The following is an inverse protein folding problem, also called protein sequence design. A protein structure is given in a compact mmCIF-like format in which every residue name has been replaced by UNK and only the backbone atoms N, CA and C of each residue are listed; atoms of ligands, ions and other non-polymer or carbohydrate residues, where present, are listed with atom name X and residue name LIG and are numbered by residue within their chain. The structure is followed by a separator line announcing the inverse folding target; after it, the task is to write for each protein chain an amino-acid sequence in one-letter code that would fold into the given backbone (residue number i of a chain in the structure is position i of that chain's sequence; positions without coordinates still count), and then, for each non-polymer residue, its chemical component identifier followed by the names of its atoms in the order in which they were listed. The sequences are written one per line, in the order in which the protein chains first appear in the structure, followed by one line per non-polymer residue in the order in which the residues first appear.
data_IF_861921021063
#
_entry.id   IF_861921021063
#
_cell.length_a   1.000
_cell.length_b   1.000
_cell.length_c   1.000
_cell.angle_alpha   90.00
_cell.angle_beta   90.00
_cell.angle_gamma   90.00
#
_symmetry.space_group_name_H-M   'P 1'
#
loop_
_entity.id
_entity.type
_entity.pdbx_description
1 polymer ?
#
# COMPACT_ATOMS: atom_id res chain seq x y z
N UNK A 1 -18.60 3.89 32.06
CA UNK A 1 -18.47 4.06 30.29
C UNK A 1 -17.27 3.24 30.11
N UNK A 2 -17.72 2.14 28.96
CA UNK A 2 -16.29 1.56 28.52
C UNK A 2 -15.26 2.25 28.21
N UNK A 3 -13.73 2.39 27.92
CA UNK A 3 -13.04 2.66 27.16
C UNK A 3 -12.11 1.77 26.89
N UNK A 4 -11.13 2.00 26.13
CA UNK A 4 -9.73 1.08 25.04
C UNK A 4 -8.76 1.42 26.51
N UNK A 5 -7.92 0.62 26.44
CA UNK A 5 -6.70 0.79 27.72
C UNK A 5 -6.31 1.80 27.79
N UNK A 6 -5.47 2.36 26.20
CA UNK A 6 -4.93 3.39 26.30
C UNK A 6 -5.57 4.69 26.33
N UNK A 7 -6.74 4.76 25.99
CA UNK A 7 -7.33 5.96 26.56
C UNK A 7 -8.14 5.84 27.84
N UNK A 8 -7.98 4.52 28.90
CA UNK A 8 -8.20 4.46 30.25
C UNK A 8 -6.95 4.92 30.76
N UNK A 9 -5.89 4.89 29.94
CA UNK A 9 -4.11 5.18 31.09
C UNK A 9 -4.44 6.58 30.35
N UNK A 10 -4.86 7.23 29.65
CA UNK A 10 -4.47 8.65 29.37
C UNK A 10 -5.99 9.56 30.30
N UNK A 11 -7.10 8.81 30.47
CA UNK A 11 -7.80 9.73 31.40
C UNK A 11 -7.04 9.04 32.83
N UNK A 12 -6.30 8.44 33.18
CA UNK A 12 -5.44 8.14 34.47
C UNK A 12 -4.91 9.25 34.86
N UNK A 13 -3.32 9.78 34.15
CA UNK A 13 -2.91 10.58 34.19
C UNK A 13 -3.36 11.98 33.81
N UNK A 14 -4.66 12.24 32.44
CA UNK A 14 -5.20 13.39 33.33
C UNK A 14 -6.09 14.06 34.09
N UNK A 15 -6.65 12.71 34.74
CA UNK A 15 -7.10 13.10 36.01
C UNK A 15 -5.55 13.36 37.12
N UNK A 16 -4.68 12.67 37.08
CA UNK A 16 -3.72 12.71 38.25
C UNK A 16 -2.62 14.36 37.82
N UNK A 17 -2.91 14.54 36.50
CA UNK A 17 -2.34 16.36 36.66
C UNK A 17 -3.31 16.97 36.98
N UNK A 18 -4.86 17.07 36.72
CA UNK A 18 -5.53 17.68 37.26
C UNK A 18 -5.75 18.11 38.77
N UNK A 19 -4.89 16.86 39.31
CA UNK A 19 -5.46 16.77 41.03
C UNK A 19 -3.84 17.50 41.53
N UNK A 20 -2.85 17.08 40.68
CA UNK A 20 -1.67 18.13 41.28
C UNK A 20 -1.75 19.39 41.21
N UNK A 21 -2.18 19.89 39.88
CA UNK A 21 -2.63 21.42 39.37
C UNK A 21 -3.58 21.66 40.29
N UNK A 22 -4.50 21.06 41.36
CA UNK A 22 -5.40 21.87 41.99
C UNK A 22 -6.53 21.98 41.20
N UNK A 23 -6.77 21.23 40.15
CA UNK A 23 -7.99 21.67 39.50
C UNK A 23 -9.18 20.89 40.22
N UNK A 24 -8.70 19.81 40.57
CA UNK A 24 -10.06 18.97 40.88
C UNK A 24 -9.52 18.82 42.59
N UNK A 25 -10.21 18.23 43.24
CA UNK A 25 -10.22 17.61 44.80
C UNK A 25 -10.00 16.17 44.74
N UNK A 26 -9.39 15.44 45.48
CA UNK A 26 -9.33 13.95 45.48
C UNK A 26 -10.58 13.03 45.26
N UNK A 27 -11.86 13.83 45.57
CA UNK A 27 -12.74 12.97 45.86
C UNK A 27 -13.22 12.97 44.48
N UNK A 28 -13.36 14.09 43.94
CA UNK A 28 -14.06 14.08 42.51
C UNK A 28 -12.80 13.25 41.48
N UNK A 29 -11.95 13.59 41.80
CA UNK A 29 -11.02 12.83 41.06
C UNK A 29 -10.94 11.04 40.95
N UNK A 30 -11.81 10.35 42.18
CA UNK A 30 -11.87 8.94 42.78
C UNK A 30 -13.68 8.96 41.68
N UNK A 31 -14.02 10.05 42.00
CA UNK A 31 -15.73 9.51 41.23
C UNK A 31 -15.42 9.75 39.85
N UNK A 32 -14.24 10.55 39.17
CA UNK A 32 -14.04 10.51 37.70
C UNK A 32 -13.53 8.52 37.13
N UNK A 33 -12.26 8.50 37.84
CA UNK A 33 -11.95 7.28 37.55
C UNK A 33 -12.78 5.84 37.82
N UNK A 34 -14.12 6.02 38.92
CA UNK A 34 -14.92 5.23 38.64
C UNK A 34 -16.08 5.86 37.71
N UNK A 35 -16.20 6.63 36.65
CA UNK A 35 -16.90 6.64 35.76
C UNK A 35 -16.81 6.08 34.60
N UNK A 36 -15.43 5.31 34.37
CA UNK A 36 -15.14 4.55 33.43
C UNK A 36 -14.52 3.27 33.94
N UNK A 37 -14.48 2.46 33.09
CA UNK A 37 -14.09 0.48 33.37
C UNK A 37 -13.39 0.76 31.72
N UNK A 38 -12.17 0.49 32.10
CA UNK A 38 -11.04 -0.27 31.03
C UNK A 38 -11.71 -1.73 30.69
N UNK A 39 -11.84 -1.68 28.92
CA UNK A 39 -11.82 -2.45 28.89
C UNK A 39 -10.77 -3.63 28.87
N UNK A 40 -11.04 -4.51 29.16
CA UNK A 40 -9.41 -6.08 29.59
C UNK A 40 -8.69 -6.31 27.68
N UNK A 41 -9.92 -6.26 26.85
CA UNK A 41 -8.97 -6.44 25.89
C UNK A 41 -9.48 -5.85 24.20
N UNK A 42 -8.63 -5.02 23.31
CA UNK A 42 -9.39 -4.40 22.43
C UNK A 42 -9.30 -5.26 21.67
N UNK A 43 -11.14 -5.70 21.34
CA UNK A 43 -11.13 -6.74 20.27
C UNK A 43 -11.16 -6.09 18.89
N UNK A 44 -11.51 -4.66 18.86
CA UNK A 44 -11.09 -3.73 17.42
C UNK A 44 -10.08 -4.35 17.06
N UNK A 45 -8.92 -3.69 17.76
CA UNK A 45 -7.82 -4.34 16.98
C UNK A 45 -7.39 -5.22 16.36
N UNK A 46 -7.80 -6.33 17.37
CA UNK A 46 -7.05 -7.83 17.01
C UNK A 46 -8.12 -7.87 15.81
N UNK A 47 -9.40 -7.42 15.62
CA UNK A 47 -10.73 -7.70 14.37
C UNK A 47 -9.45 -7.27 13.13
N UNK A 48 -9.03 -5.85 13.10
CA UNK A 48 -8.31 -5.04 12.31
C UNK A 48 -7.15 -5.87 11.95
N UNK A 49 -6.21 -6.37 12.51
CA UNK A 49 -5.49 -7.20 12.57
C UNK A 49 -5.40 -8.40 11.88
N UNK A 50 -6.45 -9.31 11.90
CA UNK A 50 -6.75 -10.49 11.88
C UNK A 50 -7.17 -10.62 10.24
N UNK A 51 -7.97 -9.46 9.91
CA UNK A 51 -8.53 -9.00 8.94
C UNK A 51 -7.82 -8.24 7.68
N UNK A 52 -6.72 -8.04 8.11
CA UNK A 52 -5.38 -7.35 7.69
C UNK A 52 -4.55 -8.70 6.90
N UNK A 53 -4.53 -9.43 7.95
CA UNK A 53 -3.86 -11.16 7.55
C UNK A 53 -4.58 -12.08 7.08
N UNK A 54 -5.87 -11.79 6.70
CA UNK A 54 -7.05 -12.95 5.87
C UNK A 54 -6.56 -12.10 4.53
N UNK A 55 -6.50 -10.86 4.37
CA UNK A 55 -6.70 -10.10 3.08
C UNK A 55 -5.33 -10.83 2.08
N UNK A 56 -4.11 -10.27 3.13
CA UNK A 56 -3.00 -11.09 2.51
C UNK A 56 -2.82 -11.98 2.25
N UNK A 57 -3.90 -13.08 3.23
CA UNK A 57 -3.56 -14.88 2.98
C UNK A 57 -4.37 -15.19 1.86
N UNK A 58 -5.23 -14.54 1.63
CA UNK A 58 -6.58 -14.59 0.19
C UNK A 58 -5.71 -14.27 -0.80
N UNK A 59 -5.00 -13.20 -0.89
CA UNK A 59 -4.07 -12.44 -2.22
C UNK A 59 -3.13 -13.54 -2.62
N UNK A 60 -2.26 -14.06 -1.37
CA UNK A 60 -1.23 -14.91 -1.49
C UNK A 60 -1.61 -15.91 -2.16
N UNK A 61 -3.27 -16.55 -1.54
CA UNK A 61 -3.77 -17.90 -1.98
C UNK A 61 -3.83 -18.15 -3.05
N UNK A 62 -4.47 -16.82 -3.77
CA UNK A 62 -4.87 -16.34 -5.55
C UNK A 62 -4.00 -16.38 -6.28
N UNK A 63 -3.07 -16.02 -5.33
CA UNK A 63 -1.36 -15.49 -6.40
C UNK A 63 -0.65 -17.57 -6.88
N UNK A 64 -0.67 -17.41 -5.62
CA UNK A 64 -0.31 -19.15 -5.50
C UNK A 64 -0.93 -20.13 -6.80
N UNK A 65 -2.55 -19.95 -6.78
CA UNK A 65 -3.42 -20.78 -7.09
C UNK A 65 -3.17 -20.81 -9.08
N UNK A 66 -3.09 -19.30 -9.10
CA UNK A 66 -2.65 -19.04 -10.59
C UNK A 66 -1.15 -19.01 -10.96
N UNK A 67 -0.15 -19.09 -10.11
CA UNK A 67 1.22 -19.67 -10.81
C UNK A 67 1.50 -21.10 -10.60
N UNK A 68 1.25 -21.80 -9.51
CA UNK A 68 1.22 -23.10 -9.39
C UNK A 68 0.39 -23.88 -10.22
N UNK A 69 1.13 -24.90 -11.38
CA UNK A 69 0.27 -25.91 -12.15
C UNK A 69 -0.28 -27.34 -11.49
N UNK A 70 0.63 -27.32 -10.04
CA UNK A 70 0.31 -28.82 -9.90
C UNK A 70 -1.24 -29.02 -8.90
N UNK A 71 -1.27 -28.25 -8.11
CA UNK A 71 -2.96 -27.82 -7.60
C UNK A 71 -3.85 -27.76 -8.96
N UNK A 72 -3.50 -26.75 -9.94
CA UNK A 72 -4.48 -26.68 -10.85
C UNK A 72 -4.41 -28.03 -11.73
N UNK A 73 -3.53 -28.67 -11.61
CA UNK A 73 -3.44 -30.25 -12.47
C UNK A 73 -4.30 -31.23 -11.68
N UNK A 74 -4.20 -30.52 -10.68
CA UNK A 74 -5.39 -31.90 -9.49
C UNK A 74 -6.46 -31.24 -9.51
N UNK A 75 -6.96 -30.33 -9.68
CA UNK A 75 -8.55 -29.96 -10.05
C UNK A 75 -9.04 -30.44 -10.96
N UNK A 76 -7.82 -30.06 -12.53
CA UNK A 76 -8.22 -31.08 -13.83
C UNK A 76 -8.13 -32.22 -13.22
N UNK A 77 -7.86 -32.73 -13.40
CA UNK A 77 -7.69 -34.66 -12.50
C UNK A 77 -9.09 -34.89 -11.67
N UNK A 78 -9.55 -34.47 -10.54
CA UNK A 78 -11.09 -34.47 -10.32
C UNK A 78 -11.90 -33.89 -11.19
N UNK A 79 -11.90 -32.88 -12.09
CA UNK A 79 -12.92 -31.98 -12.65
C UNK A 79 -12.02 -31.84 -13.95
N UNK A 80 -12.65 -32.59 -14.97
CA UNK A 80 -12.17 -31.85 -16.19
C UNK A 80 -13.05 -30.60 -16.48
N UNK A 81 -13.10 -29.85 -15.82
CA UNK A 81 -13.54 -28.48 -16.33
C UNK A 81 -12.81 -27.70 -17.04
N UNK A 82 -13.81 -27.12 -18.02
CA UNK A 82 -12.82 -26.21 -19.45
C UNK A 82 -12.85 -24.69 -18.27
N UNK A 83 -11.72 -24.02 -18.74
CA UNK A 83 -11.59 -22.60 -18.10
C UNK A 83 -12.37 -21.46 -18.28
N UNK A 84 -12.98 -21.52 -19.17
CA UNK A 84 -14.38 -20.88 -19.52
C UNK A 84 -15.54 -20.64 -18.10
N UNK A 85 -15.72 -22.49 -18.17
CA UNK A 85 -16.85 -23.03 -16.66
C UNK A 85 -16.26 -22.16 -15.95
N UNK A 86 -14.63 -22.59 -14.96
CA UNK A 86 -14.49 -21.89 -14.05
C UNK A 86 -14.62 -20.45 -13.88
N UNK A 87 -14.08 -19.37 -15.19
CA UNK A 87 -14.42 -18.17 -15.14
C UNK A 87 -15.66 -17.85 -15.11
N UNK A 88 -16.95 -18.78 -15.44
CA UNK A 88 -18.03 -18.09 -15.13
C UNK A 88 -18.76 -18.23 -14.06
N UNK A 89 -18.55 -18.94 -13.45
CA UNK A 89 -18.66 -19.69 -12.06
C UNK A 89 -18.26 -18.67 -10.88
N UNK A 90 -17.09 -18.41 -11.42
CA UNK A 90 -16.47 -17.29 -10.53
C UNK A 90 -16.86 -15.86 -10.69
N UNK A 91 -17.23 -15.56 -11.76
CA UNK A 91 -17.77 -14.39 -12.00
C UNK A 91 -19.15 -14.30 -11.19
N UNK A 92 -19.95 -15.53 -11.45
CA UNK A 92 -21.42 -15.33 -11.11
C UNK A 92 -21.15 -15.16 -9.12
N UNK A 93 -20.39 -15.71 -8.71
CA UNK A 93 -20.08 -15.59 -7.28
C UNK A 93 -19.67 -14.38 -7.03
N UNK A 94 -18.93 -14.26 -7.86
CA UNK A 94 -18.48 -12.82 -7.25
C UNK A 94 -19.38 -11.18 -7.40
N UNK A 95 -20.72 -11.61 -8.43
CA UNK A 95 -21.43 -10.94 -8.81
C UNK A 95 -22.25 -11.22 -7.67
N UNK A 96 -22.60 -11.95 -7.32
CA UNK A 96 -23.45 -12.52 -5.97
C UNK A 96 -22.99 -12.10 -4.41
N UNK A 97 -21.65 -11.90 -4.26
CA UNK A 97 -21.18 -11.63 -3.32
C UNK A 97 -20.90 -10.15 -3.51
N UNK A 98 -20.35 -8.89 -4.67
CA UNK A 98 -20.92 -8.11 -4.46
C UNK A 98 -22.10 -7.65 -4.11
N UNK A 99 -23.21 -7.89 -4.72
CA UNK A 99 -24.87 -7.64 -4.10
C UNK A 99 -24.65 -7.75 -2.38
N UNK A 100 -24.28 -8.84 -2.22
CA UNK A 100 -24.44 -9.63 -0.95
C UNK A 100 -23.94 -8.24 0.09
N UNK A 101 -22.46 -8.27 -0.52
CA UNK A 101 -21.68 -7.07 0.73
C UNK A 101 -22.23 -5.90 0.76
N UNK A 102 -22.93 -5.36 -0.74
CA UNK A 102 -23.59 -4.15 -1.03
C UNK A 102 -24.37 -4.18 0.17
N UNK A 103 -25.45 -5.09 0.02
CA UNK A 103 -27.13 -5.04 0.81
C UNK A 103 -26.45 -5.02 2.07
N UNK A 104 -25.34 -5.90 2.86
CA UNK A 104 -25.18 -5.82 3.84
C UNK A 104 -24.77 -4.51 4.67
N UNK A 105 -23.65 -4.33 4.28
CA UNK A 105 -23.22 -2.73 4.26
C UNK A 105 -24.45 -1.61 4.86
N UNK A 106 -25.39 -1.66 3.91
CA UNK A 106 -26.85 -0.71 4.12
C UNK A 106 -27.89 -1.28 5.17
N UNK A 107 -27.64 -2.49 5.60
CA UNK A 107 -28.45 -2.76 7.06
C UNK A 107 -27.50 -3.46 8.09
N UNK A 108 -26.08 -3.42 7.97
CA UNK A 108 -25.19 -4.07 9.09
C UNK A 108 -24.06 -3.45 9.35
N UNK A 109 -24.32 -1.72 9.27
CA UNK A 109 -22.81 -0.76 9.77
C UNK A 109 -22.05 -1.19 10.31
N UNK A 110 -22.32 -1.83 11.43
CA UNK A 110 -21.46 -2.14 13.05
C UNK A 110 -20.75 -2.79 12.36
N UNK A 111 -20.76 -3.92 11.45
CA UNK A 111 -19.47 -4.99 10.93
C UNK A 111 -18.94 -4.54 10.04
N UNK A 112 -18.10 -3.58 9.70
CA UNK A 112 -17.32 -2.66 8.72
C UNK A 112 -16.36 -3.62 8.35
N UNK A 113 -15.46 -4.30 9.19
CA UNK A 113 -14.88 -5.28 8.52
C UNK A 113 -15.18 -6.77 8.13
N UNK A 114 -16.27 -7.15 8.58
CA UNK A 114 -16.87 -8.28 7.63
C UNK A 114 -17.42 -8.10 6.56
N UNK A 115 -18.33 -6.56 6.68
CA UNK A 115 -18.55 -6.20 4.91
C UNK A 115 -17.46 -6.18 3.84
N UNK A 116 -16.38 -5.51 4.17
CA UNK A 116 -15.63 -5.09 3.49
C UNK A 116 -14.90 -6.37 3.02
N UNK A 117 -14.33 -7.96 3.76
CA UNK A 117 -14.14 -8.93 3.55
C UNK A 117 -14.89 -9.95 2.45
N UNK A 118 -16.26 -9.84 2.35
CA UNK A 118 -17.08 -10.16 1.67
C UNK A 118 -16.74 -9.84 0.37
N UNK A 119 -16.85 -8.08 0.55
CA UNK A 119 -16.51 -7.67 -0.92
C UNK A 119 -14.95 -7.78 -1.83
N UNK A 120 -14.07 -7.66 -0.62
CA UNK A 120 -12.87 -8.46 -0.75
C UNK A 120 -12.45 -10.16 -1.79
N UNK A 121 -13.65 -10.99 -1.06
CA UNK A 121 -13.61 -12.21 -1.56
C UNK A 121 -14.25 -12.21 -3.11
N UNK A 122 -15.10 -11.11 -3.23
CA UNK A 122 -15.83 -10.73 -4.42
C UNK A 122 -14.51 -10.18 -5.54
N UNK A 123 -13.81 -9.23 -5.25
CA UNK A 123 -12.48 -9.01 -5.68
C UNK A 123 -11.59 -9.88 -6.38
N UNK A 124 -11.16 -10.96 -5.50
CA UNK A 124 -10.39 -12.15 -5.43
C UNK A 124 -10.94 -13.11 -6.72
N UNK A 125 -12.42 -13.49 -6.71
CA UNK A 125 -13.09 -13.86 -7.67
C UNK A 125 -13.50 -13.08 -8.57
N UNK A 126 -13.23 -12.22 -9.10
CA UNK A 126 -13.56 -11.23 -10.13
C UNK A 126 -12.03 -11.12 -11.07
N UNK A 127 -10.94 -11.33 -10.11
CA UNK A 127 -9.53 -11.68 -10.46
C UNK A 127 -9.18 -13.06 -11.18
N UNK A 128 -9.63 -14.00 -10.10
CA UNK A 128 -9.91 -15.19 -11.16
C UNK A 128 -10.80 -15.43 -12.25
N UNK A 129 -11.75 -15.00 -12.66
CA UNK A 129 -12.62 -15.26 -13.37
C UNK A 129 -12.08 -14.09 -14.76
N UNK A 130 -11.25 -13.35 -14.76
CA UNK A 130 -10.33 -12.78 -16.00
C UNK A 130 -9.16 -13.46 -16.17
N UNK A 131 -9.16 -14.00 -15.18
CA UNK A 131 -7.96 -14.90 -15.70
C UNK A 131 -7.82 -15.94 -16.01
N UNK A 132 -9.14 -16.96 -15.73
CA UNK A 132 -9.46 -18.03 -16.41
C UNK A 132 -9.99 -18.11 -17.92
N UNK A 133 -10.63 -16.68 -17.92
CA UNK A 133 -11.65 -15.94 -18.88
C UNK A 133 -10.18 -16.01 -20.04
N UNK A 134 -8.97 -15.62 -19.85
CA UNK A 134 -7.46 -15.40 -20.20
C UNK A 134 -7.01 -16.63 -21.11
N UNK A 135 -7.19 -17.35 -19.67
CA UNK A 135 -6.71 -18.67 -20.54
C UNK A 135 -7.75 -19.49 -21.59
N UNK A 136 -8.85 -19.32 -21.38
CA UNK A 136 -10.04 -19.65 -22.34
C UNK A 136 -9.69 -18.99 -23.94
N UNK A 137 -9.35 -17.76 -24.38
CA UNK A 137 -9.13 -16.93 -24.83
C UNK A 137 -7.99 -17.28 -25.48
N UNK A 138 -6.68 -17.49 -25.17
CA UNK A 138 -5.21 -17.79 -25.61
C UNK A 138 -4.91 -18.42 -26.49
N UNK A 139 -4.81 -18.06 -27.68
CA UNK A 139 -4.63 -18.62 -28.94
C UNK A 139 -3.28 -18.78 -29.21
N UNK A 140 -2.09 -18.90 -28.23
CA UNK A 140 -0.94 -19.04 -27.44
C UNK A 140 0.02 -17.86 -27.89
N UNK A 141 -0.65 -16.48 -27.82
CA UNK A 141 -0.26 -15.27 -28.24
C UNK A 141 0.52 -14.61 -26.87
N UNK A 142 -0.06 -15.52 -25.54
CA UNK A 142 0.26 -15.04 -24.19
C UNK A 142 -0.02 -13.14 -23.68
N UNK A 143 -0.64 -12.62 -24.95
CA UNK A 143 -0.92 -11.36 -24.36
C UNK A 143 -2.14 -11.11 -23.96
N UNK A 144 -2.14 -11.22 -22.67
CA UNK A 144 -3.04 -10.93 -21.62
C UNK A 144 -3.45 -9.19 -21.16
N UNK A 145 -2.43 -8.45 -21.76
CA UNK A 145 -2.38 -7.41 -21.36
C UNK A 145 -4.05 -6.66 -21.54
N UNK A 146 -5.15 -6.81 -22.35
CA UNK A 146 -6.23 -6.43 -22.73
C UNK A 146 -7.17 -7.16 -21.88
N UNK A 147 -6.86 -8.17 -21.09
CA UNK A 147 -7.66 -8.55 -19.79
C UNK A 147 -7.14 -7.81 -18.52
N UNK A 148 -6.17 -7.36 -18.13
CA UNK A 148 -6.20 -6.58 -17.16
C UNK A 148 -6.25 -5.14 -17.28
N UNK A 149 -6.00 -4.52 -18.45
CA UNK A 149 -7.21 -3.32 -18.96
C UNK A 149 -9.02 -3.57 -18.41
N UNK A 150 -9.07 -4.37 -19.17
CA UNK A 150 -10.71 -4.86 -18.62
C UNK A 150 -10.83 -4.98 -17.18
N UNK A 151 -9.89 -5.52 -16.10
CA UNK A 151 -9.81 -5.60 -14.71
C UNK A 151 -10.09 -4.17 -14.05
N UNK A 152 -9.15 -2.90 -14.83
CA UNK A 152 -8.70 -1.62 -14.18
C UNK A 152 -10.47 -1.15 -14.74
N UNK A 153 -11.63 -1.21 -15.73
CA UNK A 153 -12.71 -0.60 -15.98
C UNK A 153 -13.57 -1.46 -15.19
N UNK A 154 -13.61 -2.75 -14.57
CA UNK A 154 -14.26 -3.86 -13.95
C UNK A 154 -14.50 -3.31 -12.27
N UNK A 155 -12.91 -2.62 -12.27
CA UNK A 155 -12.88 -2.57 -10.65
C UNK A 155 -13.23 -0.75 -10.70
N UNK A 156 -12.62 -0.03 -11.68
CA UNK A 156 -12.75 1.06 -11.68
C UNK A 156 -14.28 1.40 -12.15
N UNK A 157 -15.29 1.35 -12.59
CA UNK A 157 -17.12 0.86 -12.65
C UNK A 157 -17.13 0.68 -10.88
N UNK A 158 -16.54 -0.58 -10.52
CA UNK A 158 -17.34 -1.21 -9.56
C UNK A 158 -16.88 -0.29 -8.17
N UNK A 159 -15.72 0.19 -8.05
CA UNK A 159 -15.46 1.51 -7.25
C UNK A 159 -16.14 2.76 -7.04
N UNK A 160 -16.46 3.24 -8.13
CA UNK A 160 -17.10 4.56 -8.71
C UNK A 160 -18.37 4.21 -8.48
N UNK A 161 -19.12 2.95 -8.84
CA UNK A 161 -21.02 3.03 -8.34
C UNK A 161 -21.05 3.03 -7.46
N UNK A 162 -20.34 2.04 -6.42
CA UNK A 162 -20.29 1.35 -5.09
C UNK A 162 -19.76 2.29 -3.91
N UNK A 163 -19.14 3.74 -4.36
CA UNK A 163 -18.51 4.34 -3.43
C UNK A 163 -17.25 3.69 -2.64
N UNK A 164 -16.59 2.13 -3.71
CA UNK A 164 -15.57 1.57 -2.40
C UNK A 164 -14.36 2.01 -2.88
N UNK A 165 -13.27 2.40 -2.10
CA UNK A 165 -11.85 2.54 -1.71
C UNK A 165 -11.69 1.34 -1.92
N UNK A 166 -11.76 0.15 -1.29
CA UNK A 166 -11.36 -0.61 -1.68
C UNK A 166 -11.17 -1.59 -2.82
N UNK A 167 -12.27 -1.43 -3.80
CA UNK A 167 -12.37 -1.71 -5.07
C UNK A 167 -11.24 -0.88 -5.93
N UNK A 168 -11.56 0.59 -5.51
CA UNK A 168 -10.85 1.83 -6.37
C UNK A 168 -9.02 1.27 -6.36
N UNK A 169 -8.94 0.66 -4.99
CA UNK A 169 -7.38 0.00 -5.08
C UNK A 169 -7.05 -0.57 -5.57
N UNK A 170 -7.86 -1.83 -6.11
CA UNK A 170 -7.71 -2.86 -6.62
C UNK A 170 -7.40 -2.54 -8.11
N UNK A 171 -8.09 -1.46 -8.69
CA UNK A 171 -8.38 -0.76 -10.12
C UNK A 171 -6.76 0.11 -10.02
N UNK A 172 -6.18 0.42 -9.12
CA UNK A 172 -4.89 1.28 -9.11
C UNK A 172 -3.89 0.41 -9.22
N UNK A 173 -4.20 -1.02 -8.51
CA UNK A 173 -3.27 -1.96 -8.91
C UNK A 173 -2.94 -2.70 -9.98
N UNK A 174 -4.68 -2.90 -10.46
CA UNK A 174 -4.35 -3.59 -12.21
C UNK A 174 -4.27 -2.23 -13.05
N UNK A 175 -4.31 -0.94 -12.85
CA UNK A 175 -3.84 0.01 -13.69
C UNK A 175 -2.26 0.03 -13.79
N UNK A 176 -1.53 -0.21 -12.52
CA UNK A 176 -0.10 -0.36 -12.69
C UNK A 176 0.22 -1.81 -13.11
N UNK A 177 -0.81 -2.97 -12.74
CA UNK A 177 0.03 -4.00 -13.62
C UNK A 177 0.05 -4.26 -15.03
N UNK A 178 -1.39 -3.50 -15.52
CA UNK A 178 -1.47 -3.58 -17.09
C UNK A 178 -0.37 -2.80 -17.63
N UNK A 179 -0.10 -1.34 -16.66
CA UNK A 179 0.96 -0.15 -17.53
C UNK A 179 2.33 -0.83 -17.86
N UNK A 180 2.72 -1.48 -17.06
CA UNK A 180 4.27 -2.71 -16.61
C UNK A 180 3.58 -3.65 -17.90
N UNK A 181 2.96 -4.42 -18.14
CA UNK A 181 2.87 -5.17 -19.24
C UNK A 181 2.68 -4.74 -20.42
N UNK A 182 1.74 -3.73 -20.33
CA UNK A 182 1.52 -2.84 -21.70
C UNK A 182 2.84 -2.50 -22.39
N UNK A 183 3.58 -1.73 -21.35
CA UNK A 183 5.14 -1.24 -21.80
C UNK A 183 6.10 -2.41 -22.01
N UNK A 184 6.06 -3.52 -21.63
CA UNK A 184 6.75 -4.78 -21.44
C UNK A 184 6.57 -5.09 -22.62
N UNK A 185 5.23 -5.63 -23.20
CA UNK A 185 4.71 -6.16 -24.66
C UNK A 185 4.88 -5.43 -25.44
N UNK A 186 4.82 -3.99 -25.64
CA UNK A 186 5.09 -2.79 -26.95
C UNK A 186 7.15 -3.15 -27.09
N UNK A 187 7.44 -2.99 -26.16
CA UNK A 187 8.83 -3.41 -26.12
C UNK A 187 9.10 -4.62 -26.76
N UNK A 188 8.20 -5.65 -26.63
CA UNK A 188 8.71 -7.18 -27.11
C UNK A 188 9.72 -7.71 -26.47
N UNK A 189 8.91 -7.37 -24.58
CA UNK A 189 9.63 -7.67 -23.40
C UNK A 189 11.52 -7.30 -23.30
N UNK A 190 11.83 -6.30 -23.88
CA UNK A 190 12.86 -5.75 -24.10
C UNK A 190 12.68 -4.76 -22.72
N UNK A 191 13.86 -4.89 -22.28
CA UNK A 191 14.62 -4.02 -21.06
C UNK A 191 13.77 -2.24 -21.05
N UNK A 192 14.04 -2.11 -22.13
CA UNK A 192 13.74 -0.36 -22.63
C UNK A 192 12.27 -0.29 -23.52
N UNK A 193 11.76 0.57 -22.81
CA UNK A 193 10.15 1.21 -23.67
C UNK A 193 10.24 2.87 -23.90
N UNK A 194 10.43 3.23 -25.17
CA UNK A 194 11.13 4.74 -25.09
C UNK A 194 12.81 4.76 -24.47
N UNK A 195 13.31 4.11 -24.46
CA UNK A 195 14.41 4.32 -23.72
C UNK A 195 14.59 4.31 -22.25
N UNK A 196 12.91 4.05 -21.58
CA UNK A 196 13.05 4.34 -20.38
C UNK A 196 13.15 2.28 -19.98
N UNK A 197 13.84 2.13 -18.51
CA UNK A 197 13.48 0.89 -17.94
C UNK A 197 12.39 0.89 -17.35
N UNK A 198 12.35 -0.43 -16.48
CA UNK A 198 11.06 -0.48 -15.76
C UNK A 198 10.69 0.94 -14.91
N UNK A 199 11.73 0.84 -13.76
CA UNK A 199 11.88 2.04 -12.95
C UNK A 199 11.40 3.51 -13.90
N UNK A 200 12.32 3.57 -14.05
CA UNK A 200 11.44 4.97 -14.67
C UNK A 200 10.62 5.25 -15.49
N UNK A 201 10.14 3.77 -15.97
CA UNK A 201 8.38 4.20 -16.90
C UNK A 201 7.39 4.29 -15.50
N UNK A 202 7.53 3.77 -14.57
CA UNK A 202 6.72 3.54 -13.14
C UNK A 202 6.91 5.26 -12.63
N UNK A 203 8.23 5.88 -12.50
CA UNK A 203 8.57 7.19 -11.89
C UNK A 203 7.51 8.08 -12.95
N UNK A 204 7.15 7.98 -13.86
CA UNK A 204 5.95 9.02 -14.73
C UNK A 204 5.09 8.35 -14.40
N UNK A 205 4.50 7.04 -14.81
CA UNK A 205 3.47 6.75 -14.26
C UNK A 205 2.70 6.88 -12.48
N UNK A 206 3.75 7.04 -11.91
CA UNK A 206 3.31 7.64 -10.63
C UNK A 206 3.33 9.11 -10.23
N UNK A 207 4.14 9.63 -11.29
CA UNK A 207 4.03 11.11 -11.26
C UNK A 207 2.95 11.41 -12.05
N UNK A 208 2.40 11.03 -12.80
CA UNK A 208 0.80 11.69 -13.79
C UNK A 208 -0.13 10.67 -12.70
N UNK A 209 -0.25 9.00 -12.53
CA UNK A 209 -1.07 9.38 -11.15
C UNK A 209 -1.38 10.20 -9.72
N UNK A 210 -0.33 10.83 -9.46
CA UNK A 210 -0.11 11.64 -8.07
C UNK A 210 -1.02 13.16 -8.67
N UNK A 211 -0.19 13.47 -10.27
CA UNK A 211 -1.04 14.88 -10.76
C UNK A 211 -2.61 14.33 -10.67
N UNK A 212 -3.14 13.21 -11.69
CA UNK A 212 -4.61 13.30 -11.45
C UNK A 212 -5.05 12.87 -10.41
N UNK A 213 -4.49 12.67 -9.18
CA UNK A 213 -5.11 12.63 -8.02
C UNK A 213 -5.79 14.04 -7.41
N UNK A 214 -5.03 14.94 -7.98
CA UNK A 214 -5.47 16.52 -7.75
C UNK A 214 -6.47 17.08 -8.72
N UNK A 215 -6.85 16.36 -9.72
CA UNK A 215 -7.84 16.96 -10.45
C UNK A 215 -8.96 16.36 -9.72
N UNK A 216 -8.81 14.66 -9.64
CA UNK A 216 -10.21 14.37 -8.93
C UNK A 216 -10.53 14.90 -7.77
N UNK A 217 -9.51 15.47 -7.04
CA UNK A 217 -9.77 16.67 -5.78
C UNK A 217 -11.23 17.54 -6.05
N UNK A 218 -10.58 18.22 -7.11
CA UNK A 218 -11.12 19.69 -7.89
C UNK A 218 -12.96 19.02 -8.43
N UNK A 219 -12.85 17.91 -8.95
CA UNK A 219 -14.00 17.02 -9.40
C UNK A 219 -14.96 16.53 -7.80
N UNK A 220 -16.03 16.99 -7.97
CA UNK A 220 -17.22 16.76 -6.36
C UNK A 220 -17.29 15.25 -6.77
N UNK A 221 -17.55 14.55 -8.07
CA UNK A 221 -18.09 13.02 -7.97
C UNK A 221 -16.46 12.33 -7.87
N UNK A 222 -15.63 12.52 -7.79
CA UNK A 222 -14.21 11.76 -7.69
C UNK A 222 -13.39 12.10 -6.75
N UNK A 223 -13.92 13.22 -5.95
CA UNK A 223 -13.33 13.72 -4.38
C UNK A 223 -13.16 12.48 -3.27
N UNK A 224 -13.67 11.72 -3.53
CA UNK A 224 -13.53 10.67 -2.35
C UNK A 224 -12.96 9.46 -2.70
N UNK A 225 -12.13 9.53 -3.82
CA UNK A 225 -11.40 8.96 -4.27
C UNK A 225 -9.77 9.49 -4.48
N UNK A 226 -9.62 10.43 -4.11
CA UNK A 226 -8.35 11.48 -4.12
C UNK A 226 -7.38 10.96 -2.85
N UNK A 227 -7.68 10.48 -1.97
CA UNK A 227 -6.33 10.11 -0.93
C UNK A 227 -5.90 8.91 -1.26
N UNK A 228 -7.16 8.09 -2.01
CA UNK A 228 -6.21 6.50 -1.63
C UNK A 228 -5.74 6.42 -3.50
N UNK A 229 -6.36 7.75 -4.39
CA UNK A 229 -5.78 7.72 -5.65
C UNK A 229 -3.76 8.63 -5.44
N UNK A 230 -3.97 9.54 -4.85
CA UNK A 230 -2.97 10.31 -4.10
C UNK A 230 -1.67 9.13 -3.34
N UNK A 231 -1.88 8.55 -2.30
CA UNK A 231 -1.33 7.56 -1.97
C UNK A 231 -0.68 6.52 -2.64
N UNK A 232 -1.44 5.99 -3.70
CA UNK A 232 -0.66 5.19 -4.87
C UNK A 232 -0.04 5.88 -5.94
N UNK A 233 -0.31 6.83 -5.97
CA UNK A 233 0.32 7.61 -6.89
C UNK A 233 1.82 7.51 -6.50
N UNK A 234 1.71 8.08 -5.43
CA UNK A 234 2.93 8.20 -4.13
C UNK A 234 4.01 7.09 -3.95
N UNK A 235 3.26 6.00 -3.72
CA UNK A 235 3.61 4.54 -3.91
C UNK A 235 4.34 4.40 -5.06
N UNK A 236 3.81 4.30 -6.03
CA UNK A 236 4.10 4.22 -6.83
C UNK A 236 5.60 5.25 -7.81
N UNK A 237 5.22 6.34 -7.69
CA UNK A 237 6.65 7.53 -7.89
C UNK A 237 8.03 7.07 -7.15
N UNK A 238 7.32 6.99 -5.69
CA UNK A 238 8.72 6.83 -5.00
C UNK A 238 9.55 5.74 -4.27
N UNK A 239 8.51 4.55 -4.53
CA UNK A 239 9.09 3.46 -5.00
C UNK A 239 10.41 3.01 -5.99
N UNK A 240 9.53 3.68 -7.23
CA UNK A 240 10.20 3.87 -8.57
C UNK A 240 11.62 4.51 -8.57
N UNK A 241 11.39 5.88 -8.04
CA UNK A 241 12.68 7.40 -7.83
C UNK A 241 13.80 5.74 -6.98
N UNK A 242 13.58 5.20 -5.72
CA UNK A 242 14.68 4.51 -4.96
C UNK A 242 14.95 3.17 -5.50
N UNK A 243 14.18 2.57 -6.94
CA UNK A 243 14.51 1.56 -7.63
C UNK A 243 15.68 2.01 -8.32
N UNK A 244 15.10 3.30 -9.41
CA UNK A 244 15.88 3.96 -10.13
C UNK A 244 17.34 4.54 -9.63
N UNK A 245 17.18 5.05 -8.44
CA UNK A 245 18.35 5.58 -7.52
C UNK A 245 19.75 4.26 -7.58
N UNK A 246 19.21 2.48 -6.96
CA UNK A 246 20.06 1.66 -7.15
C UNK A 246 20.04 0.99 -8.37
N UNK A 247 19.14 0.85 -8.90
CA UNK A 247 19.39 0.39 -10.45
C UNK A 247 20.23 1.03 -11.70
N UNK A 248 19.41 2.89 -11.63
CA UNK A 248 19.99 3.20 -12.44
C UNK A 248 18.99 3.36 -14.20
N UNK A 249 18.81 3.42 -15.26
CA UNK A 249 18.63 3.57 -16.53
C UNK A 249 19.37 2.49 -17.14
N UNK A 250 19.33 1.01 -16.85
CA UNK A 250 20.38 -0.03 -17.34
C UNK A 250 19.63 -0.89 -17.77
N UNK A 251 19.83 -1.38 -19.15
CA UNK A 251 19.16 -2.26 -19.34
C UNK A 251 19.26 -3.72 -18.71
N UNK A 252 20.46 -4.67 -18.51
CA UNK A 252 20.19 -5.73 -18.25
C UNK A 252 21.30 -5.50 -16.51
N UNK A 253 21.00 -6.80 -15.40
CA UNK A 253 21.43 -6.68 -14.39
C UNK A 253 23.01 -7.32 -14.72
N UNK A 254 23.36 -7.45 -15.93
CA UNK A 254 24.97 -7.96 -16.21
C UNK A 254 25.35 -6.58 -16.51
N UNK A 255 24.87 -5.76 -17.10
CA UNK A 255 25.03 -4.11 -17.83
C UNK A 255 25.18 -3.67 -16.64
N UNK A 256 24.52 -3.59 -15.38
CA UNK A 256 24.22 -3.05 -14.07
C UNK A 256 25.63 -3.33 -12.70
N UNK A 257 25.95 -4.50 -12.98
CA UNK A 257 27.22 -5.96 -12.66
C UNK A 257 28.42 -4.65 -12.94
N UNK A 258 28.50 -4.44 -14.34
CA UNK A 258 29.77 -4.02 -14.85
C UNK A 258 29.80 -2.70 -14.76
N UNK A 259 29.27 -2.12 -14.10
CA UNK A 259 29.26 -0.47 -14.26
C UNK A 259 29.59 -0.02 -12.52
N UNK A 260 30.38 1.00 -12.24
CA UNK A 260 30.85 1.42 -11.15
C UNK A 260 29.56 2.58 -10.55
N UNK A 261 29.16 2.08 -9.22
CA UNK A 261 28.39 2.75 -8.31
C UNK A 261 28.23 4.13 -8.17
N UNK A 262 29.59 5.17 -8.80
CA UNK A 262 29.68 6.33 -8.70
C UNK A 262 28.49 6.86 -9.78
N UNK A 263 28.15 6.34 -10.94
CA UNK A 263 27.95 6.55 -12.26
C UNK A 263 26.07 6.81 -11.92
N UNK A 264 26.02 6.12 -10.76
CA UNK A 264 24.49 5.97 -9.94
C UNK A 264 23.83 6.92 -9.50
N UNK A 265 24.95 8.10 -8.74
CA UNK A 265 25.33 9.32 -8.14
C UNK A 265 23.70 10.45 -8.59
N UNK A 266 24.07 10.75 -10.07
CA UNK A 266 23.29 11.68 -10.54
C UNK A 266 21.58 11.05 -10.03
N UNK A 267 21.38 9.48 -10.61
CA UNK A 267 20.05 9.29 -9.89
C UNK A 267 19.51 9.10 -8.50
N UNK A 268 20.78 8.71 -7.78
CA UNK A 268 20.23 9.48 -6.31
C UNK A 268 19.99 10.48 -5.46
N UNK A 269 20.73 11.54 -6.45
CA UNK A 269 20.38 13.02 -6.30
C UNK A 269 18.84 13.37 -6.75
N UNK A 270 18.38 13.47 -7.63
CA UNK A 270 17.61 13.24 -8.45
C UNK A 270 16.46 12.70 -7.20
N UNK A 271 16.40 11.73 -6.55
CA UNK A 271 15.39 11.06 -5.85
C UNK A 271 15.56 11.26 -4.44
N UNK A 272 17.03 12.14 -3.72
CA UNK A 272 16.86 12.78 -2.89
C UNK A 272 16.47 14.59 -2.93
N UNK A 273 16.54 15.02 -4.41
CA UNK A 273 15.71 16.41 -4.28
C UNK A 273 14.17 16.14 -4.53
N UNK A 274 13.74 14.71 -5.20
CA UNK A 274 12.46 14.83 -5.34
C UNK A 274 11.42 14.37 -3.75
N UNK A 275 12.45 13.90 -2.74
CA UNK A 275 12.15 13.25 -1.53
C UNK A 275 11.78 14.61 -1.04
N UNK A 276 13.00 15.55 -0.72
CA UNK A 276 13.36 17.13 -0.31
C UNK A 276 11.86 18.07 -0.83
N UNK A 277 11.95 17.84 -2.05
CA UNK A 277 10.84 18.68 -2.50
C UNK A 277 9.23 18.03 -2.07
N UNK A 278 9.03 17.50 -2.06
CA UNK A 278 8.35 16.60 -1.48
C UNK A 278 7.64 16.72 -0.07
N UNK A 279 8.58 16.88 1.00
CA UNK A 279 8.87 16.99 1.97
C UNK A 279 8.45 18.79 2.17
N UNK A 280 9.05 19.94 1.92
CA UNK A 280 8.44 20.94 1.62
C UNK A 280 7.91 21.51 0.95
N UNK A 281 7.31 20.56 -0.23
CA UNK A 281 5.93 20.67 -0.66
C UNK A 281 4.72 20.60 0.84
N UNK A 282 4.70 19.26 1.51
CA UNK A 282 4.17 18.60 2.52
C UNK A 282 4.03 19.88 4.34
N UNK A 283 5.18 20.13 3.99
CA UNK A 283 5.29 21.32 5.14
C UNK A 283 4.43 22.81 4.89
N UNK A 284 4.84 23.21 3.60
CA UNK A 284 4.12 24.40 2.74
C UNK A 284 2.89 24.08 3.16
N UNK A 285 1.72 23.30 2.51
CA UNK A 285 0.38 23.17 2.37
C UNK A 285 -0.08 21.97 3.26
N UNK A 286 0.62 21.87 4.09
CA UNK A 286 0.28 20.84 6.02
C UNK A 286 -0.30 19.33 4.87
N UNK A 287 0.45 19.60 4.08
CA UNK A 287 -0.04 17.55 3.54
C UNK A 287 1.08 16.52 4.12
N UNK A 288 0.04 15.76 4.68
CA UNK A 288 0.95 14.91 5.66
C UNK A 288 1.23 13.94 4.81
N UNK A 289 0.75 13.31 3.95
CA UNK A 289 1.25 12.46 2.87
C UNK A 289 2.32 12.98 2.32
N UNK A 290 2.51 14.27 2.06
CA UNK A 290 3.70 14.30 0.74
C UNK A 290 4.83 15.08 1.89
N UNK A 291 4.68 14.75 2.98
CA UNK A 291 5.73 15.50 3.92
C UNK A 291 6.46 13.83 4.78
N UNK A 292 5.46 12.81 4.81
CA UNK A 292 6.10 11.70 5.45
C UNK A 292 6.88 10.78 4.05
N UNK A 293 6.18 10.54 3.05
CA UNK A 293 6.99 9.85 2.06
C UNK A 293 8.30 10.69 1.94
N UNK A 294 8.00 12.25 1.75
CA UNK A 294 9.57 12.59 1.17
C UNK A 294 10.65 12.12 2.24
N UNK A 295 10.00 12.48 3.70
CA UNK A 295 11.33 12.32 4.67
C UNK A 295 11.57 10.94 4.72
N UNK A 296 10.37 9.67 4.86
CA UNK A 296 10.64 8.11 5.18
C UNK A 296 11.32 7.83 3.63
N UNK A 297 11.20 7.82 2.39
CA UNK A 297 11.81 7.98 1.25
C UNK A 297 13.64 8.71 1.51
N UNK A 298 13.22 10.01 2.39
CA UNK A 298 15.31 10.91 2.31
C UNK A 298 16.43 9.16 3.19
N UNK A 299 15.28 8.86 4.20
CA UNK A 299 15.86 8.02 5.18
C UNK A 299 16.10 7.05 4.32
N UNK A 300 15.08 6.40 3.41
CA UNK A 300 15.39 4.91 2.57
C UNK A 300 16.24 5.00 1.27
N UNK A 301 16.64 6.03 1.13
CA UNK A 301 17.56 6.07 0.06
C UNK A 301 18.93 6.62 0.73
N UNK A 302 19.34 7.59 2.05
CA UNK A 302 20.55 7.67 3.00
C UNK A 302 21.14 6.01 3.17
N UNK A 303 20.20 5.36 3.90
CA UNK A 303 20.29 4.18 4.24
C UNK A 303 20.72 3.01 3.43
N UNK A 304 20.30 2.97 2.10
CA UNK A 304 20.34 2.36 0.67
C UNK A 304 21.98 2.60 0.40
N UNK A 305 22.32 4.44 0.35
CA UNK A 305 23.48 4.78 -0.12
C UNK A 305 24.56 4.44 0.74
N UNK A 306 24.27 4.65 2.47
CA UNK A 306 25.10 3.81 3.44
C UNK A 306 25.69 2.18 3.21
N UNK A 307 24.55 1.59 3.09
CA UNK A 307 24.66 0.01 2.73
C UNK A 307 25.42 -0.19 1.64
N UNK A 308 25.36 0.64 0.63
CA UNK A 308 25.98 0.52 -0.76
C UNK A 308 27.59 0.78 -1.03
N UNK A 309 27.84 1.95 0.05
CA UNK A 309 29.38 2.54 0.40
C UNK A 309 30.42 1.27 1.17
N UNK A 310 29.62 1.41 2.04
CA UNK A 310 30.09 0.95 3.58
C UNK A 310 30.44 -0.05 3.87
N UNK A 311 29.69 -1.12 3.35
CA UNK A 311 29.25 -2.58 3.25
C UNK A 311 30.50 -3.43 3.33
N UNK A 312 31.02 -3.02 2.01
CA UNK A 312 32.41 -3.84 2.13
C UNK A 312 33.68 -2.94 2.55
N UNK A 313 33.51 -1.81 2.40
CA UNK A 313 34.52 -0.63 2.86
C UNK A 313 35.12 -1.11 4.42
N UNK A 314 34.43 -0.94 5.02
CA UNK A 314 34.14 -0.22 6.84
C UNK A 314 34.45 -1.84 7.31
N UNK A 315 34.86 -1.59 8.20
CA UNK A 315 34.87 -2.81 9.47
C UNK A 315 33.68 -3.32 9.96
N UNK A 316 33.56 -4.62 10.05
CA UNK A 316 31.73 -4.47 10.16
C UNK A 316 30.80 -3.56 11.75
N UNK A 317 32.04 -4.21 12.74
CA UNK A 317 31.95 -3.61 14.05
C UNK A 317 31.53 -2.04 13.91
N UNK A 318 32.54 -1.19 13.28
CA UNK A 318 31.91 0.53 12.95
C UNK A 318 30.96 0.52 11.77
N UNK A 319 31.17 -0.13 11.22
CA UNK A 319 29.45 -0.23 10.16
C UNK A 319 28.19 -0.25 11.31
N UNK A 320 28.11 -1.55 11.97
CA UNK A 320 27.27 -1.42 13.16
C UNK A 320 26.88 -0.73 13.97
N UNK A 321 28.02 0.37 14.64
CA UNK A 321 27.81 1.08 15.55
C UNK A 321 27.31 2.19 15.02
N UNK A 322 28.12 2.86 13.70
CA UNK A 322 27.42 4.04 13.45
C UNK A 322 25.98 3.66 12.93
N UNK A 323 25.50 2.93 12.28
CA UNK A 323 23.84 2.44 12.40
C UNK A 323 23.22 2.50 13.67
N UNK A 324 23.59 1.85 15.07
CA UNK A 324 23.27 1.75 15.71
C UNK A 324 23.24 3.44 16.37
N UNK A 325 23.91 3.96 16.58
CA UNK A 325 24.25 5.43 16.85
C UNK A 325 22.82 6.19 15.53
N UNK A 326 22.90 5.72 14.61
CA UNK A 326 21.76 6.97 14.22
C UNK A 326 21.07 6.53 14.18
N UNK A 327 19.76 5.28 14.22
CA UNK A 327 18.60 4.49 14.75
C UNK A 327 18.52 5.42 16.59
N UNK A 328 19.36 5.62 17.02
CA UNK A 328 19.24 5.89 18.45
C UNK A 328 19.17 7.50 18.26
N UNK A 329 19.90 7.94 17.77
CA UNK A 329 19.67 9.43 17.34
C UNK A 329 18.10 9.72 16.88
N UNK A 330 17.73 9.19 15.86
CA UNK A 330 16.58 9.01 15.55
C UNK A 330 15.50 9.31 16.25
N UNK A 331 15.51 8.05 17.20
CA UNK A 331 14.75 7.26 18.15
C UNK A 331 14.44 8.74 19.10
N UNK A 332 15.68 8.84 19.60
CA UNK A 332 15.77 9.91 20.54
C UNK A 332 15.02 11.40 20.47
N UNK A 333 15.12 11.65 18.98
CA UNK A 333 14.44 12.89 18.58
C UNK A 333 13.22 13.30 18.17
N UNK A 334 12.66 11.35 17.67
CA UNK A 334 10.93 10.92 17.90
C UNK A 334 10.45 11.13 19.34
N UNK A 335 11.28 10.52 20.56
CA UNK A 335 10.76 10.78 21.49
C UNK A 335 10.50 12.02 22.52
N UNK A 336 11.51 12.89 21.78
CA UNK A 336 11.15 13.96 22.69
C UNK A 336 10.00 14.94 21.69
N UNK A 337 10.52 14.64 20.41
CA UNK A 337 8.86 14.79 19.59
C UNK A 337 7.63 14.65 20.44
N UNK A 338 7.15 13.25 20.71
CA UNK A 338 6.11 12.45 21.40
C UNK A 338 5.87 13.57 22.44
N UNK A 339 6.62 13.23 23.77
CA UNK A 339 6.69 13.61 24.77
C UNK A 339 5.92 15.61 24.96
N UNK A 340 6.69 16.24 23.64
CA UNK A 340 6.19 17.72 23.54
C UNK A 340 4.76 17.66 23.05
N UNK A 341 4.23 16.99 22.46
CA UNK A 341 2.98 16.75 21.84
C UNK A 341 1.72 16.65 23.22
N UNK A 342 2.36 15.80 23.95
CA UNK A 342 1.54 15.09 25.27
C UNK A 342 1.53 16.28 26.51
N UNK A 343 2.80 17.86 26.14
CA UNK A 343 2.65 18.55 27.14
C UNK A 343 1.73 20.07 26.58
N UNK A 344 0.85 19.99 25.74
CA UNK A 344 0.65 21.13 25.31
C UNK A 344 -1.02 20.68 24.88
#
# INVERSE_FOLDING_TARGET
MKVDIEKSEFLDEMIEQWQNDGLINEDTGIKLRQSYEAKNFDWLRLAQYAFWVALACGFIALGSLLIDNSILNYLKRVYNTPNIVIALVSAGIAGWLYILGFRRKKKLHNLRFSNEAIVFSAILLTANAIAYFGKSLDNGSGNFTILILISVFIYGGLGYFFNSKLIWIFALISLGAWFGTETGYLSRWNYYFLGMNYPLRFVVFGAVLTAASFIMKALPKTRQFFQVTYIAGMVYLFISLWALSVFGNFASLEKWYAVRQLSLFYWALISAAVCVASTLFGLKYRDDVAREFGITFLFINLYTRYFEYFWDSWHKALFFSVLAASFWLIGRKAEKIWNVEFLK
#
